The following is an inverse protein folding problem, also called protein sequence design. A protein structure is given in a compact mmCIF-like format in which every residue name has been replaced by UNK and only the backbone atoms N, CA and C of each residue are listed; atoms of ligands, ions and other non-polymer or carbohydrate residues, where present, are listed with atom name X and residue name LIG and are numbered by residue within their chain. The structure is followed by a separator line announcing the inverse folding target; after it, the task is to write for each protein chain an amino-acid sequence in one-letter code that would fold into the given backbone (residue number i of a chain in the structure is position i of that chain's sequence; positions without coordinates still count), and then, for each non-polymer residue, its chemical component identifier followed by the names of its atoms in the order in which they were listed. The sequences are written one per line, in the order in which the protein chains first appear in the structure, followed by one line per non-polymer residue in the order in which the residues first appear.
data_IF_503780436709
#
_entry.id   IF_503780436709
#
_cell.length_a   1.000
_cell.length_b   1.000
_cell.length_c   1.000
_cell.angle_alpha   90.00
_cell.angle_beta   90.00
_cell.angle_gamma   90.00
#
_symmetry.space_group_name_H-M   'P 1'
#
loop_
_entity.id
_entity.type
_entity.pdbx_description
1 polymer ?
#
# COMPACT_ATOMS: atom_id res chain seq x y z
N UNK A 1 -8.85 -0.91 -3.67
CA UNK A 1 -7.89 0.05 -3.64
C UNK A 1 -6.92 -0.69 -2.67
N UNK A 2 -5.59 -0.91 -3.01
CA UNK A 2 -4.75 -1.06 -2.72
C UNK A 2 -3.27 -0.09 -2.39
N UNK A 3 -2.64 -0.10 -1.53
CA UNK A 3 -1.17 0.62 -1.30
C UNK A 3 -0.40 -0.38 -0.94
N UNK A 4 0.82 -0.35 -2.01
CA UNK A 4 1.62 -1.13 -1.47
C UNK A 4 3.41 -0.38 -1.95
N UNK A 5 4.29 -0.91 -1.14
CA UNK A 5 5.42 0.03 -1.46
C UNK A 5 6.43 -1.03 -2.09
N UNK A 6 6.70 -0.27 -2.97
CA UNK A 6 7.52 -0.83 -4.23
C UNK A 6 8.99 -1.65 -3.92
N UNK A 7 9.52 -1.05 -2.67
CA UNK A 7 11.10 -1.33 -2.34
C UNK A 7 10.61 -2.68 -1.30
N UNK A 8 9.61 -2.78 -0.58
CA UNK A 8 9.57 -4.14 0.38
C UNK A 8 8.70 -4.62 -0.15
N UNK A 9 7.73 -4.70 -1.01
CA UNK A 9 6.83 -5.40 -1.55
C UNK A 9 5.43 -5.20 -0.69
N UNK A 10 5.84 -4.64 0.69
CA UNK A 10 5.03 -4.13 1.69
C UNK A 10 3.30 -4.22 1.36
N UNK A 11 2.42 -4.55 1.65
CA UNK A 11 0.87 -4.06 1.50
C UNK A 11 1.08 -2.93 2.59
N UNK A 12 0.25 -2.00 2.61
CA UNK A 12 0.59 -0.50 3.30
C UNK A 12 -0.71 -0.52 3.86
N UNK A 13 -1.43 -0.11 3.08
CA UNK A 13 -2.89 0.19 3.05
C UNK A 13 -4.00 -0.83 1.88
N UNK A 14 -5.15 -1.00 2.61
CA UNK A 14 -6.32 -2.15 1.83
C UNK A 14 -7.74 -1.29 2.26
N UNK A 15 -8.50 -0.76 0.98
CA UNK A 15 -9.65 -0.15 0.99
C UNK A 15 -10.40 -1.34 0.64
N UNK A 16 -11.36 -2.15 1.12
CA UNK A 16 -12.64 -2.81 0.40
C UNK A 16 -13.85 -1.80 0.26
N UNK A 17 -14.66 -1.98 -1.14
CA UNK A 17 -15.91 -1.51 -0.77
C UNK A 17 -16.54 -1.73 -2.01
N UNK A 18 -17.75 -1.37 -2.40
CA UNK A 18 -18.42 -1.29 -3.70
C UNK A 18 -18.08 -0.53 -4.34
N UNK A 19 -17.43 1.04 -4.17
CA UNK A 19 -17.59 1.98 -5.15
C UNK A 19 -15.91 2.20 -4.92
N UNK A 20 -15.52 3.03 -5.63
CA UNK A 20 -14.09 3.55 -6.31
C UNK A 20 -14.25 5.23 -6.47
N UNK A 21 -13.68 5.53 -5.39
CA UNK A 21 -13.95 7.21 -5.05
C UNK A 21 -12.92 7.98 -4.67
N UNK A 22 -12.57 9.30 -4.70
CA UNK A 22 -11.33 9.69 -4.25
C UNK A 22 -11.18 9.29 -2.72
N UNK A 23 -12.51 9.56 -1.88
CA UNK A 23 -12.52 9.27 -0.13
C UNK A 23 -12.15 7.59 -0.24
N UNK A 24 -12.36 6.78 -0.93
CA UNK A 24 -12.25 5.38 -0.89
C UNK A 24 -10.67 5.28 -1.15
N UNK A 25 -9.62 5.78 -1.88
CA UNK A 25 -8.64 5.75 -2.01
C UNK A 25 -7.70 6.66 -0.71
N UNK A 26 -8.34 7.84 -0.37
CA UNK A 26 -7.81 8.31 0.51
C UNK A 26 -7.68 7.38 2.35
N UNK A 27 -8.61 6.65 2.12
CA UNK A 27 -8.65 5.52 3.04
C UNK A 27 -7.76 4.64 3.24
N UNK A 28 -7.92 4.15 1.83
CA UNK A 28 -6.00 3.46 1.90
C UNK A 28 -5.01 3.86 1.85
N UNK A 29 -4.96 5.20 1.69
CA UNK A 29 -3.70 6.07 2.02
C UNK A 29 -3.69 6.30 3.42
N UNK A 30 -4.22 6.82 4.35
CA UNK A 30 -4.27 7.45 5.62
C UNK A 30 -4.05 5.79 6.27
N UNK A 31 -4.38 4.48 6.00
CA UNK A 31 -4.29 3.33 6.28
C UNK A 31 -2.44 3.42 6.09
N UNK A 32 -2.24 3.16 5.20
CA UNK A 32 -0.70 3.29 4.81
C UNK A 32 0.23 4.18 5.47
N UNK A 33 -0.45 5.19 6.04
CA UNK A 33 -0.04 6.74 6.87
C UNK A 33 0.55 6.41 8.55
N UNK A 34 -0.85 5.78 8.80
CA UNK A 34 -1.13 5.55 9.61
C UNK A 34 -0.04 3.98 10.40
N UNK A 35 0.24 3.02 9.24
CA UNK A 35 0.92 1.86 9.84
C UNK A 35 2.33 2.48 9.67
N UNK A 36 2.64 2.74 8.98
CA UNK A 36 4.05 3.49 8.51
C UNK A 36 4.88 4.51 9.11
N UNK A 37 4.06 5.45 9.92
CA UNK A 37 4.27 6.70 10.55
C UNK A 37 3.37 6.39 11.63
N UNK A 38 3.58 5.65 12.74
CA UNK A 38 2.64 5.67 14.18
C UNK A 38 2.87 6.85 14.84
N UNK A 39 4.16 7.60 14.68
CA UNK A 39 4.66 8.56 15.43
C UNK A 39 3.51 9.95 14.72
N UNK A 40 3.17 10.25 13.81
CA UNK A 40 2.46 11.10 13.20
C UNK A 40 3.28 11.29 11.32
N UNK A 41 2.43 12.16 10.37
CA UNK A 41 3.01 12.33 9.62
C UNK A 41 4.40 13.26 9.14
N UNK A 42 4.69 14.21 10.39
CA UNK A 42 5.89 14.87 10.19
C UNK A 42 7.37 14.35 9.84
N UNK A 43 7.24 12.65 9.64
CA UNK A 43 8.13 11.82 10.03
C UNK A 43 8.12 11.65 8.39
N UNK A 44 7.12 11.45 7.58
CA UNK A 44 6.92 10.89 6.39
C UNK A 44 7.27 12.59 5.65
N UNK A 45 7.44 13.75 6.03
CA UNK A 45 7.59 15.25 5.56
C UNK A 45 9.20 15.02 5.01
N UNK A 46 9.91 14.56 5.60
CA UNK A 46 11.49 14.41 5.79
C UNK A 46 12.10 13.31 4.49
N UNK A 47 11.22 12.55 4.30
CA UNK A 47 11.06 10.92 3.53
C UNK A 47 11.05 11.47 1.70
N UNK A 48 10.64 12.63 1.17
CA UNK A 48 10.24 13.00 0.52
C UNK A 48 9.27 11.76 -0.79
N UNK A 49 8.22 11.03 0.04
CA UNK A 49 7.16 10.28 -0.26
C UNK A 49 6.68 10.23 -1.72
N UNK A 50 6.86 9.46 -2.55
CA UNK A 50 5.95 9.56 -3.61
C UNK A 50 5.20 8.67 -3.98
N UNK A 51 4.04 8.54 -4.55
CA UNK A 51 2.82 7.79 -4.73
C UNK A 51 2.79 7.96 -6.11
N UNK A 52 3.00 6.88 -6.81
CA UNK A 52 2.19 6.21 -8.42
C UNK A 52 1.11 5.60 -8.26
N UNK A 53 0.65 6.27 -9.30
CA UNK A 53 -0.93 5.95 -9.53
C UNK A 53 -1.10 5.55 -11.15
N UNK A 54 -2.38 5.08 -12.06
CA UNK A 54 -2.54 5.27 -13.12
C UNK A 54 -2.86 6.51 -13.24
N UNK A 55 -3.74 7.25 -14.28
CA UNK A 55 -4.36 8.24 -14.58
C UNK A 55 -5.65 8.01 -14.82
N UNK A 56 -6.25 7.64 -14.02
CA UNK A 56 -7.59 7.43 -13.41
C UNK A 56 -8.58 8.64 -12.87
N UNK A 57 -9.41 8.80 -13.03
CA UNK A 57 -10.23 9.96 -12.42
C UNK A 57 -10.35 9.95 -10.96
N UNK A 58 -9.83 9.26 -10.29
CA UNK A 58 -9.68 9.12 -8.66
C UNK A 58 -8.31 9.60 -8.40
N UNK A 59 -7.70 9.30 -8.81
CA UNK A 59 -5.96 9.70 -7.93
C UNK A 59 -5.75 11.60 -9.04
N UNK A 60 -6.53 11.64 -9.89
CA UNK A 60 -6.27 12.80 -10.55
C UNK A 60 -7.45 13.86 -10.12
N UNK A 61 -8.08 13.78 -9.27
CA UNK A 61 -9.33 14.65 -8.50
C UNK A 61 -8.82 15.79 -7.87
N UNK A 62 -9.21 16.60 -7.55
CA UNK A 62 -8.48 18.02 -7.10
C UNK A 62 -8.99 17.42 -5.59
N UNK A 63 -9.41 17.02 -4.93
CA UNK A 63 -9.27 16.16 -3.33
C UNK A 63 -8.33 16.06 -3.11
N UNK A 64 -8.47 14.48 -3.66
CA UNK A 64 -7.18 13.46 -3.79
C UNK A 64 -5.89 13.88 -4.08
N UNK A 65 -5.93 14.87 -4.78
CA UNK A 65 -4.36 15.57 -5.13
C UNK A 65 -3.90 16.95 -3.55
N UNK A 66 -5.20 17.35 -3.68
CA UNK A 66 -4.99 17.65 -2.57
C UNK A 66 -4.90 17.65 -0.92
N UNK A 67 -5.39 16.43 -1.11
CA UNK A 67 -5.26 15.89 0.42
C UNK A 67 -3.24 14.69 0.40
N UNK A 68 -2.83 14.41 -0.60
CA UNK A 68 -2.07 14.08 -0.87
C UNK A 68 -0.57 15.30 -0.40
N UNK A 69 -1.15 16.39 -0.99
CA UNK A 69 0.05 17.41 -0.85
C UNK A 69 -0.33 17.76 0.36
N UNK A 70 -1.29 17.76 1.25
CA UNK A 70 -1.02 18.08 2.77
C UNK A 70 -0.70 16.74 3.27
N UNK A 71 -0.42 15.85 2.83
CA UNK A 71 0.65 14.60 3.98
C UNK A 71 1.63 14.71 3.24
N UNK A 72 2.35 15.96 2.18
CA UNK A 72 3.63 15.82 1.66
C UNK A 72 4.35 14.78 0.99
N UNK A 73 2.86 14.00 0.48
CA UNK A 73 2.95 13.38 -0.68
C UNK A 73 3.27 13.48 -2.26
N UNK A 74 4.24 13.36 -2.63
CA UNK A 74 4.44 13.85 -4.00
C UNK A 74 3.87 12.88 -5.07
N UNK A 75 2.85 13.25 -6.14
CA UNK A 75 2.35 12.33 -6.79
C UNK A 75 2.96 12.42 -8.21
N UNK A 76 3.22 10.76 -8.59
CA UNK A 76 3.75 10.54 -9.44
C UNK A 76 2.54 9.43 -10.42
N UNK A 77 2.33 9.77 -11.79
CA UNK A 77 1.78 9.07 -12.48
C UNK A 77 2.59 8.26 -13.48
N UNK A 78 2.00 6.84 -13.40
CA UNK A 78 2.74 6.02 -15.10
C UNK A 78 2.02 6.89 -16.27
N UNK A 79 3.40 6.69 -17.41
CA UNK A 79 3.20 7.46 -18.32
C UNK A 79 1.99 6.38 -19.14
N UNK A 80 1.57 7.52 -20.28
CA UNK A 80 0.68 7.12 -21.14
C UNK A 80 1.33 5.41 -21.67
N UNK A 81 0.22 4.92 -22.15
CA UNK A 81 0.45 3.72 -22.53
C UNK A 81 1.98 2.64 -22.23
N UNK A 82 2.44 3.11 -20.99
CA UNK A 82 3.30 2.00 -20.33
C UNK A 82 3.64 0.97 -19.47
N UNK A 83 2.56 -0.18 -19.75
CA UNK A 83 2.10 -1.30 -18.85
C UNK A 83 3.12 -1.56 -17.97
N UNK A 84 4.57 -1.38 -17.74
CA UNK A 84 4.98 -2.02 -16.96
C UNK A 84 5.05 -0.88 -15.61
N UNK A 85 4.76 0.51 -15.39
CA UNK A 85 4.63 1.73 -14.85
C UNK A 85 4.06 1.13 -13.32
N UNK A 86 3.34 -0.25 -13.67
CA UNK A 86 1.73 -0.53 -12.96
C UNK A 86 1.71 -2.44 -12.76
N UNK A 87 2.73 -3.11 -13.12
CA UNK A 87 2.88 -4.26 -13.22
C UNK A 87 2.56 -5.05 -11.61
N UNK A 88 3.48 -4.56 -10.60
CA UNK A 88 4.00 -5.18 -9.38
C UNK A 88 2.60 -5.09 -9.04
N UNK A 89 1.84 -3.66 -8.68
CA UNK A 89 0.44 -3.69 -8.43
C UNK A 89 -0.50 -4.27 -9.13
N UNK A 90 -0.97 -4.73 -10.06
CA UNK A 90 -1.64 -5.44 -11.01
C UNK A 90 -0.97 -6.98 -10.49
N UNK A 91 -0.28 -7.51 -10.42
CA UNK A 91 0.58 -8.90 -10.35
C UNK A 91 -0.36 -9.13 -8.21
N UNK A 92 0.04 -7.81 -7.53
CA UNK A 92 -0.65 -8.16 -6.11
C UNK A 92 -2.22 -7.97 -5.86
N UNK A 93 -2.66 -7.22 -6.59
CA UNK A 93 -4.38 -7.00 -7.19
C UNK A 93 -4.66 -8.82 -7.61
N UNK A 94 -4.21 -9.25 -8.20
CA UNK A 94 -4.15 -10.65 -9.02
C UNK A 94 -4.05 -11.59 -7.82
N UNK A 95 -3.08 -11.63 -7.17
CA UNK A 95 -2.88 -12.52 -5.92
C UNK A 95 -3.94 -12.84 -5.19
N UNK A 96 -4.40 -11.51 -4.63
CA UNK A 96 -5.57 -11.16 -3.13
C UNK A 96 -6.67 -11.41 -4.22
N UNK A 97 -7.25 -11.40 -5.49
CA UNK A 97 -8.61 -12.00 -6.29
C UNK A 97 -8.56 -13.27 -5.97
N UNK A 98 -6.98 -13.98 -6.63
CA UNK A 98 -7.18 -15.37 -6.67
C UNK A 98 -7.05 -16.08 -5.02
N UNK A 99 -6.16 -15.31 -4.22
CA UNK A 99 -5.75 -16.05 -2.49
C UNK A 99 -7.16 -15.75 -1.93
N UNK A 100 -7.98 -15.05 -1.97
CA UNK A 100 -8.64 -14.25 -1.02
C UNK A 100 -10.46 -13.94 -1.61
N UNK A 101 -10.06 -13.51 -2.69
CA UNK A 101 -12.16 -12.53 -2.88
C UNK A 101 -12.50 -13.73 -3.74
N UNK A 102 -12.09 -14.53 -4.59
CA UNK A 102 -12.63 -15.67 -5.23
C UNK A 102 -12.75 -17.09 -4.47
N UNK A 103 -11.90 -17.41 -3.44
CA UNK A 103 -12.15 -18.53 -2.95
C UNK A 103 -13.24 -19.01 -2.38
N UNK A 104 -14.52 -17.83 -2.06
CA UNK A 104 -15.56 -18.29 -1.45
C UNK A 104 -16.55 -16.75 -1.74
N UNK A 105 -17.89 -17.12 -1.40
CA UNK A 105 -18.87 -16.26 -1.31
C UNK A 105 -18.61 -15.49 -0.04
N UNK A 106 -18.83 -13.65 -0.47
CA UNK A 106 -18.77 -13.09 0.83
C UNK A 106 -20.26 -12.99 1.33
N UNK A 107 -20.43 -12.82 2.60
CA UNK A 107 -22.02 -12.51 3.12
C UNK A 107 -22.32 -11.28 3.14
N UNK A 108 -21.33 -10.24 3.34
CA UNK A 108 -20.83 -9.07 3.52
C UNK A 108 -19.69 -8.51 3.05
N UNK A 109 -19.41 -7.04 2.76
CA UNK A 109 -18.23 -6.45 2.41
C UNK A 109 -17.74 -6.29 3.61
N UNK A 110 -18.32 -5.96 4.94
CA UNK A 110 -17.74 -5.93 6.75
C UNK A 110 -16.82 -7.50 6.07
N UNK A 111 -17.46 -8.63 6.22
CA UNK A 111 -16.51 -9.99 6.03
C UNK A 111 -15.53 -9.82 5.52
N UNK A 112 -15.30 -9.17 4.33
CA UNK A 112 -14.62 -9.42 3.13
C UNK A 112 -12.97 -8.18 3.48
N UNK A 113 -13.58 -7.27 4.58
CA UNK A 113 -12.74 -6.41 5.10
C UNK A 113 -12.12 -6.55 6.26
N UNK A 114 -12.34 -7.84 6.89
CA UNK A 114 -11.66 -8.62 8.05
C UNK A 114 -10.76 -9.43 7.19
N UNK A 115 -11.15 -9.99 6.61
CA UNK A 115 -10.38 -11.16 6.42
C UNK A 115 -8.98 -10.72 5.02
N UNK A 116 -9.63 -9.40 4.21
CA UNK A 116 -8.34 -8.69 3.96
C UNK A 116 -7.73 -8.12 5.07
N UNK A 117 -7.66 -7.63 5.98
CA UNK A 117 -6.60 -7.09 7.13
C UNK A 117 -6.10 -7.93 7.48
N UNK A 118 -6.70 -9.59 7.72
CA UNK A 118 -6.03 -10.82 8.10
C UNK A 118 -4.79 -10.97 6.80
N UNK A 119 -5.08 -11.24 5.35
CA UNK A 119 -4.62 -11.35 4.00
C UNK A 119 -3.14 -10.43 4.19
N UNK A 120 -3.71 -9.30 4.28
CA UNK A 120 -2.51 -7.93 4.43
C UNK A 120 -1.41 -8.44 5.64
N UNK A 121 -1.91 -9.06 6.69
CA UNK A 121 -0.81 -9.71 7.93
C UNK A 121 -0.03 -10.77 7.34
N UNK A 122 -1.09 -11.44 7.04
CA UNK A 122 -0.37 -12.65 6.25
C UNK A 122 0.74 -12.54 5.30
N UNK A 123 0.12 -12.30 4.19
CA UNK A 123 1.07 -11.77 3.33
C UNK A 123 2.26 -10.92 3.39
N UNK A 124 2.17 -10.00 4.23
CA UNK A 124 3.75 -9.64 4.63
C UNK A 124 4.60 -10.11 5.73
N UNK A 125 3.92 -11.38 6.36
CA UNK A 125 5.15 -12.04 7.40
C UNK A 125 5.95 -13.07 6.61
N UNK A 126 4.61 -13.73 5.71
CA UNK A 126 4.80 -15.01 5.25
C UNK A 126 5.33 -14.78 3.38
N UNK A 127 4.44 -14.11 2.48
CA UNK A 127 4.63 -14.49 1.29
C UNK A 127 5.95 -14.41 0.74
N UNK A 128 6.34 -15.40 0.32
CA UNK A 128 7.90 -14.84 0.09
C UNK A 128 8.06 -14.27 -1.53
N UNK A 129 8.85 -13.07 -2.07
CA UNK A 129 9.33 -12.72 -3.16
C UNK A 129 10.54 -12.70 -3.66
N UNK A 130 10.75 -13.36 -4.99
CA UNK A 130 11.82 -13.55 -5.53
C UNK A 130 12.62 -12.21 -5.76
N UNK A 131 11.75 -11.17 -6.15
CA UNK A 131 12.66 -9.97 -6.03
C UNK A 131 13.71 -9.42 -4.37
N UNK A 132 12.75 -10.14 -3.56
CA UNK A 132 13.43 -10.08 -1.99
C UNK A 132 14.72 -11.21 -1.78
N UNK A 133 15.14 -11.85 -3.02
CA UNK A 133 15.79 -12.51 -2.58
C UNK A 133 15.06 -13.54 -1.99
N UNK A 134 13.72 -14.32 -1.89
CA UNK A 134 12.87 -15.45 -1.26
C UNK A 134 12.19 -14.80 0.39
N UNK A 135 12.74 -13.53 0.52
CA UNK A 135 12.23 -13.19 1.66
C UNK A 135 10.91 -12.74 1.65
N UNK A 136 10.30 -12.34 2.99
CA UNK A 136 8.77 -11.96 3.14
C UNK A 136 9.09 -10.56 3.49
N UNK A 137 8.13 -9.37 2.66
CA UNK A 137 8.20 -8.31 2.91
C UNK A 137 8.77 -7.76 4.40
N UNK A 138 8.05 -8.20 5.59
CA UNK A 138 8.92 -7.53 7.15
C UNK A 138 9.89 -8.24 7.32
N UNK A 139 10.75 -9.30 6.56
CA UNK A 139 11.87 -9.78 6.91
C UNK A 139 12.99 -9.08 6.43
N UNK A 140 12.42 -8.78 4.61
CA UNK A 140 13.34 -7.25 3.84
C UNK A 140 13.66 -6.74 4.95
N UNK A 141 12.33 -5.51 5.08
CA UNK A 141 12.15 -4.53 6.05
C UNK A 141 13.16 -4.46 7.12
N UNK A 142 12.97 -5.15 7.77
CA UNK A 142 13.72 -5.08 9.02
C UNK A 142 14.96 -5.35 8.71
N UNK A 143 15.79 -6.66 7.96
CA UNK A 143 16.91 -6.53 7.68
C UNK A 143 17.55 -5.46 6.75
N UNK A 144 16.73 -4.75 6.06
CA UNK A 144 17.43 -3.43 5.91
C UNK A 144 17.24 -2.28 6.41
N UNK A 145 16.42 -1.91 7.32
CA UNK A 145 17.07 -0.96 9.11
C UNK A 145 17.88 -1.50 9.68
N UNK A 146 18.08 -2.66 9.89
CA UNK A 146 19.27 -2.98 10.83
C UNK A 146 20.35 -3.00 10.02
N UNK A 147 20.30 -3.11 8.43
CA UNK A 147 21.94 -3.01 7.81
C UNK A 147 22.43 -1.56 7.66
N UNK A 148 21.22 -0.31 7.97
CA UNK A 148 21.01 0.73 7.38
C UNK A 148 21.61 1.76 8.90
N UNK A 149 21.45 0.91 9.83
CA UNK A 149 21.70 1.65 11.39
C UNK A 149 20.32 2.46 11.81
N UNK A 150 19.29 2.45 10.55
CA UNK A 150 18.32 3.27 11.05
C UNK A 150 17.20 2.72 12.35
N UNK A 151 17.93 2.95 13.46
CA UNK A 151 16.89 2.70 14.54
C UNK A 151 15.60 3.81 14.77
N UNK A 152 14.50 3.33 14.30
CA UNK A 152 13.28 3.78 14.75
C UNK A 152 13.48 3.69 16.02
N UNK A 153 13.61 4.67 16.94
CA UNK A 153 12.89 5.15 18.07
C UNK A 153 11.75 5.00 18.06
N UNK A 154 11.62 3.71 18.48
CA UNK A 154 9.97 3.03 19.36
C UNK A 154 10.29 3.58 20.66
N UNK A 155 9.55 5.51 20.88
CA UNK A 155 9.58 6.37 21.91
C UNK A 155 8.29 5.54 22.77
N UNK A 156 8.37 4.48 23.70
CA UNK A 156 7.64 3.94 24.62
C UNK A 156 6.34 4.91 25.09
#
# INVERSE_FOLDING_TARGET
MIVNDWFTKKILGAFVGDRSRAADWLAAINQAVCRQFPAGIREAEKLELNLMSDNGSQPTSLTFMRECRALGIKQAFTAYANPKGNADTERLIRTIKEELCWLQEWSSVAELVVEMEKFVEYFNANYLHSALGYKTPNAFEAEWFKNNQITHSATA
#
